data_IF_741295489156
#
_entry.id   IF_741295489156
#
_cell.length_a   1.000
_cell.length_b   1.000
_cell.length_c   1.000
_cell.angle_alpha   90.00
_cell.angle_beta   90.00
_cell.angle_gamma   90.00
#
_symmetry.space_group_name_H-M   'P 1'
#
loop_
_entity.id
_entity.type
_entity.pdbx_description
1 polymer ?
#
# COMPACT_ATOMS: atom_id res chain seq x y z
N UNK A 1 8.31 -10.17 -8.62
CA UNK A 1 7.99 -9.30 -8.49
C UNK A 1 8.07 -8.67 -6.61
N UNK A 2 7.72 -9.57 -6.12
CA UNK A 2 8.18 -9.08 -4.56
C UNK A 2 9.09 -9.01 -4.04
N UNK A 3 10.31 -9.31 -4.81
CA UNK A 3 11.60 -9.16 -3.31
C UNK A 3 11.97 -7.40 -4.62
N UNK A 4 11.40 -7.14 -5.47
CA UNK A 4 11.20 -5.77 -5.66
C UNK A 4 10.43 -4.39 -4.96
N UNK A 5 9.79 -5.16 -3.99
CA UNK A 5 8.42 -4.33 -3.31
C UNK A 5 9.20 -4.38 -2.28
N UNK A 6 9.70 -5.48 -1.44
CA UNK A 6 10.31 -5.69 -0.62
C UNK A 6 11.97 -4.29 -0.43
N UNK A 7 12.55 -4.24 -1.41
CA UNK A 7 13.73 -3.41 -1.43
C UNK A 7 13.22 -1.56 -0.85
N UNK A 8 12.18 -1.64 -0.64
CA UNK A 8 11.62 -0.70 -0.13
C UNK A 8 11.84 -0.39 1.74
N UNK A 9 11.83 -1.87 1.70
CA UNK A 9 11.74 -2.10 3.66
C UNK A 9 10.34 -1.84 4.17
N UNK A 10 9.33 -1.94 3.10
CA UNK A 10 8.03 -1.45 3.22
C UNK A 10 7.88 0.12 3.42
N UNK A 11 8.81 1.03 3.20
CA UNK A 11 8.33 2.22 2.74
C UNK A 11 7.27 2.78 1.68
N UNK A 12 7.57 2.05 0.48
CA UNK A 12 6.39 2.54 -0.55
C UNK A 12 4.94 2.12 0.13
N UNK A 13 4.69 1.80 1.36
CA UNK A 13 3.07 1.85 2.43
C UNK A 13 2.87 2.72 3.20
N UNK A 14 4.06 3.57 3.16
CA UNK A 14 3.85 5.00 4.18
C UNK A 14 2.87 5.86 3.82
N UNK A 15 1.96 6.04 2.64
CA UNK A 15 1.33 6.80 2.50
C UNK A 15 -0.28 6.11 3.17
N UNK A 16 -0.46 4.82 2.93
CA UNK A 16 -1.25 4.09 3.26
C UNK A 16 -1.62 4.21 4.60
N UNK A 17 -0.78 3.95 5.68
CA UNK A 17 -0.70 4.21 7.00
C UNK A 17 -0.98 5.58 7.06
N UNK A 18 0.02 6.68 6.69
CA UNK A 18 -0.69 7.87 7.11
C UNK A 18 -2.27 8.26 6.54
N UNK A 19 -3.33 7.39 5.59
CA UNK A 19 -4.35 8.01 5.67
C UNK A 19 -4.60 6.86 6.91
N UNK A 20 -4.77 5.66 6.99
CA UNK A 20 -5.62 5.00 8.07
C UNK A 20 -5.26 5.53 9.35
N UNK A 21 -4.07 6.07 9.94
CA UNK A 21 -3.75 6.24 11.65
C UNK A 21 -4.34 7.59 11.42
N UNK A 22 -4.64 8.54 10.23
CA UNK A 22 -5.08 10.03 10.23
C UNK A 22 -6.42 9.66 10.52
N UNK A 23 -7.25 8.61 10.42
CA UNK A 23 -8.70 8.48 10.64
C UNK A 23 -8.53 8.30 12.25
N UNK A 24 -7.65 7.76 12.80
CA UNK A 24 -7.74 8.27 14.68
C UNK A 24 -7.21 9.08 15.19
N UNK A 25 -5.75 9.71 14.78
CA UNK A 25 -5.44 10.90 15.61
C UNK A 25 -5.07 12.29 14.51
N UNK A 26 -5.67 11.81 13.46
CA UNK A 26 -5.48 13.41 12.59
C UNK A 26 -4.65 13.63 11.85
N UNK A 27 -5.15 13.95 10.88
CA UNK A 27 -4.39 14.08 9.18
C UNK A 27 -2.69 14.23 9.71
N UNK A 28 -2.63 15.99 10.34
CA UNK A 28 -1.32 15.70 10.39
C UNK A 28 -0.39 15.31 11.04
N UNK A 29 -0.90 15.13 12.47
CA UNK A 29 -0.52 13.77 13.77
C UNK A 29 0.20 12.86 12.60
N UNK A 30 -1.06 12.13 12.15
CA UNK A 30 -0.29 10.84 11.33
C UNK A 30 0.48 11.50 10.40
N UNK A 31 0.51 12.35 9.01
CA UNK A 31 1.42 12.62 8.76
C UNK A 31 3.02 13.15 8.94
N UNK A 32 3.16 13.33 10.06
CA UNK A 32 4.50 13.77 11.00
C UNK A 32 5.11 12.63 11.64
N UNK A 33 4.42 11.90 12.07
CA UNK A 33 4.73 10.40 12.77
C UNK A 33 4.91 9.56 11.60
N UNK A 34 4.55 9.30 10.97
CA UNK A 34 4.63 8.22 9.63
C UNK A 34 5.97 8.60 9.05
N UNK A 35 6.39 10.37 8.65
CA UNK A 35 7.09 10.93 8.01
C UNK A 35 8.55 10.67 9.09
N UNK A 36 8.50 11.00 10.41
CA UNK A 36 9.44 10.51 11.08
C UNK A 36 10.11 9.60 11.21
N UNK A 37 9.13 8.65 11.43
CA UNK A 37 9.21 6.47 11.46
C UNK A 37 10.11 6.55 9.88
N UNK A 38 9.52 7.16 9.07
CA UNK A 38 10.49 6.33 7.32
C UNK A 38 11.94 7.51 7.51
N UNK A 39 11.94 8.60 7.94
CA UNK A 39 13.25 9.13 8.13
C UNK A 39 14.06 8.16 8.81
N UNK A 40 13.64 8.24 10.32
CA UNK A 40 14.56 6.89 11.25
C UNK A 40 14.60 5.78 10.96
N UNK A 41 14.40 5.13 9.50
CA UNK A 41 14.05 3.56 9.47
C UNK A 41 15.75 3.57 8.38
N UNK A 42 15.70 5.04 7.30
CA UNK A 42 16.64 5.22 6.70
C UNK A 42 18.13 5.68 7.53
N UNK A 43 17.77 6.54 8.73
CA UNK A 43 19.38 6.90 9.13
C UNK A 43 19.09 6.29 10.95
N UNK A 44 19.50 5.69 11.28
CA UNK A 44 20.40 4.46 10.71
C UNK A 44 19.68 3.28 10.65
N UNK A 45 19.75 2.46 9.65
CA UNK A 45 19.23 1.26 8.94
C UNK A 45 18.44 0.77 9.69
N UNK A 46 17.19 1.22 10.62
CA UNK A 46 16.35 0.42 11.07
C UNK A 46 15.25 -0.12 10.58
N UNK A 47 14.89 -1.05 10.24
CA UNK A 47 12.91 -1.57 9.95
C UNK A 47 12.14 -0.37 10.10
N UNK A 48 11.68 -0.14 8.92
CA UNK A 48 10.49 0.70 9.15
C UNK A 48 9.17 0.10 10.11
N UNK A 49 9.13 -1.04 9.86
CA UNK A 49 8.11 -1.52 10.88
C UNK A 49 8.57 -1.77 12.45
N UNK A 50 9.65 -1.70 13.04
CA UNK A 50 10.11 -1.64 14.28
C UNK A 50 10.32 0.15 14.95
N UNK A 51 11.19 1.23 13.87
CA UNK A 51 10.27 2.42 14.11
C UNK A 51 9.05 2.67 13.93
N UNK A 52 8.04 2.71 13.64
CA UNK A 52 6.75 2.53 13.98
C UNK A 52 6.14 1.91 14.97
N UNK A 53 6.60 0.94 15.57
CA UNK A 53 6.40 0.26 16.54
C UNK A 53 6.60 0.87 18.18
N UNK A 54 7.71 1.73 17.92
CA UNK A 54 8.26 2.88 18.78
C UNK A 54 7.56 3.90 18.84
N UNK A 55 6.57 4.08 18.17
CA UNK A 55 6.10 5.62 18.51
C UNK A 55 4.60 5.03 19.06
N UNK A 56 4.34 6.03 20.22
CA UNK A 56 3.11 5.76 20.98
C UNK A 56 2.09 5.97 20.24
N UNK A 57 2.02 6.87 19.17
CA UNK A 57 0.60 7.09 18.42
C UNK A 57 0.65 6.84 17.73
N UNK A 58 1.91 6.12 16.81
CA UNK A 58 1.16 4.69 15.52
C UNK A 58 0.81 3.55 16.80
N UNK A 59 1.56 2.63 17.79
CA UNK A 59 1.30 1.91 18.60
C UNK A 59 -0.22 2.05 19.56
N UNK A 60 -0.57 3.59 19.61
CA UNK A 60 -2.00 3.29 20.10
C UNK A 60 -3.04 3.55 18.74
N UNK A 61 -3.58 3.50 17.77
CA UNK A 61 -3.68 3.78 16.78
C UNK A 61 -3.49 2.29 15.64
N UNK A 62 -2.52 1.51 15.53
CA UNK A 62 -2.56 0.48 14.82
C UNK A 62 -1.89 -0.54 15.51
N UNK A 63 -2.90 -1.61 15.90
CA UNK A 63 -2.68 -2.85 16.78
C UNK A 63 -1.59 -3.68 15.84
N UNK A 64 -1.05 -4.90 15.94
CA UNK A 64 -0.23 -5.26 14.88
C UNK A 64 -0.48 -5.95 13.84
N UNK A 65 -1.44 -6.79 14.18
CA UNK A 65 -2.21 -7.12 12.67
C UNK A 65 -2.45 -6.38 11.81
N UNK A 66 -2.74 -4.97 12.37
CA UNK A 66 -3.20 -4.14 11.43
C UNK A 66 -2.02 -3.15 10.51
N UNK A 67 -1.30 -3.30 11.84
CA UNK A 67 0.49 -2.86 10.95
C UNK A 67 0.65 -4.03 9.46
N UNK A 68 0.78 -5.28 10.13
CA UNK A 68 1.12 -6.10 9.40
C UNK A 68 0.61 -6.42 7.87
N UNK A 69 -0.96 -5.79 7.89
CA UNK A 69 -1.54 -5.93 7.15
C UNK A 69 -1.55 -4.75 6.04
N UNK A 70 -1.07 -3.68 6.60
CA UNK A 70 -0.82 -2.33 5.80
C UNK A 70 0.37 -2.34 5.17
N UNK A 71 1.03 -3.07 6.02
CA UNK A 71 2.48 -2.79 5.21
C UNK A 71 2.83 -4.03 4.37
N UNK A 72 1.49 -5.10 3.78
CA UNK A 72 1.69 -6.06 2.47
C UNK A 72 1.68 -5.06 1.40
N UNK A 73 2.59 -4.84 0.29
CA UNK A 73 2.15 -4.33 -0.71
C UNK A 73 1.59 -5.06 -1.56
N UNK A 74 1.39 -6.41 -1.54
CA UNK A 74 -0.07 -7.10 -2.64
C UNK A 74 -0.96 -6.54 -1.81
N UNK A 75 -1.74 -6.09 -0.76
CA UNK A 75 -3.28 -6.09 -0.63
C UNK A 75 -3.69 -4.82 -1.04
N UNK A 76 -2.33 -3.96 -1.68
CA UNK A 76 -2.68 -2.22 -1.50
C UNK A 76 -2.31 -2.35 -3.52
N UNK A 77 -3.12 -2.91 -3.90
CA UNK A 77 -3.24 -2.81 -5.72
C UNK A 77 -4.25 -1.96 -6.33
N UNK A 78 -5.33 -1.43 -5.18
CA UNK A 78 -6.48 -0.47 -5.54
C UNK A 78 -7.26 -1.59 -6.53
N UNK A 79 -8.15 -0.63 -7.18
CA UNK A 79 -8.73 -0.68 -9.02
C UNK A 79 -7.91 -2.09 -10.07
N UNK A 80 -6.79 -2.06 -9.57
CA UNK A 80 -5.81 -2.95 -10.96
C UNK A 80 -6.79 -3.99 -11.40
N UNK A 81 -6.92 -4.92 -10.29
CA UNK A 81 -7.60 -6.08 -10.56
C UNK A 81 -8.99 -6.15 -11.49
N UNK A 82 -10.25 -5.25 -10.98
CA UNK A 82 -11.22 -4.75 -11.63
C UNK A 82 -10.81 -4.30 -13.16
N UNK A 83 -9.95 -3.29 -13.17
CA UNK A 83 -9.61 -2.32 -14.42
C UNK A 83 -9.03 -3.56 -15.30
N UNK A 84 -8.41 -4.59 -15.00
CA UNK A 84 -7.75 -5.28 -15.50
C UNK A 84 -8.24 -6.57 -15.90
N UNK A 85 -9.53 -6.72 -15.78
CA UNK A 85 -10.53 -7.69 -15.68
C UNK A 85 -11.66 -7.06 -16.68
N UNK A 86 -12.19 -5.82 -16.76
CA UNK A 86 -13.13 -5.39 -17.35
C UNK A 86 -12.31 -4.76 -18.84
N UNK A 87 -10.59 -4.80 -19.19
CA UNK A 87 -10.25 -4.39 -20.11
C UNK A 87 -10.22 -5.33 -21.01
N UNK A 88 -10.09 -6.87 -20.19
CA UNK A 88 -9.75 -7.82 -20.92
C UNK A 88 -11.01 -8.42 -21.51
N UNK A 89 -12.23 -8.06 -20.64
CA UNK A 89 -13.35 -8.50 -21.33
C UNK A 89 -13.66 -7.79 -22.72
N UNK A 90 -13.45 -6.27 -22.43
CA UNK A 90 -14.39 -5.39 -23.83
C UNK A 90 -13.25 -5.96 -24.86
N UNK A 91 -11.91 -6.38 -24.44
CA UNK A 91 -10.84 -7.11 -25.95
C UNK A 91 -11.51 -8.38 -26.01
N UNK A 92 -12.27 -9.25 -25.39
CA UNK A 92 -12.94 -10.48 -26.31
C UNK A 92 -13.86 -9.70 -26.84
N UNK A 93 -14.96 -9.26 -26.36
CA UNK A 93 -16.21 -8.71 -27.25
C UNK A 93 -15.75 -8.37 -28.85
N UNK A 94 -14.42 -6.98 -28.70
CA UNK A 94 -13.90 -6.89 -29.95
C UNK A 94 -13.42 -7.89 -30.83
N UNK A 95 -12.67 -8.78 -30.20
CA UNK A 95 -12.25 -10.03 -31.50
C UNK A 95 -13.41 -10.79 -31.60
N UNK A 96 -14.28 -10.89 -30.89
CA UNK A 96 -15.54 -11.77 -31.64
C UNK A 96 -16.36 -10.88 -32.13
N UNK A 97 -16.44 -9.59 -32.50
CA UNK A 97 -17.24 -8.78 -33.36
C UNK A 97 -16.31 -9.17 -34.73
N UNK A 98 -15.06 -8.89 -34.73
CA UNK A 98 -14.27 -9.21 -35.92
C UNK A 98 -14.62 -10.54 -36.38
N UNK A 99 -14.45 -11.04 -35.80
CA UNK A 99 -14.56 -12.81 -36.46
C UNK A 99 -15.75 -12.82 -37.04
N UNK A 100 -16.71 -12.89 -36.27
CA UNK A 100 -18.27 -12.53 -37.01
C UNK A 100 -18.44 -11.57 -38.20
N UNK A 101 -17.27 -11.21 -38.47
CA UNK A 101 -17.44 -9.70 -39.75
C UNK A 101 -16.86 -9.87 -40.82
N UNK A 102 -15.91 -11.36 -40.33
CA UNK A 102 -15.34 -11.67 -41.57
C UNK A 102 -15.98 -13.51 -42.17
N UNK A 103 -16.70 -13.53 -41.65
CA UNK A 103 -17.67 -15.02 -41.83
C UNK A 103 -18.38 -14.95 -42.80
#
# INVERSE_FOLDING_TARGET
>A
MRENLDLSGALIMAEVLTLELGRQVGRQRSHDAIYEAAQASVTPSRPFREVLALDAHVSAGLIPSQMETLLDPARYAGPCRELAERSAAQGRTIASAIELRVS
#
